data_IF_878327014358
#
_entry.id   IF_878327014358
#
_cell.length_a   1.000
_cell.length_b   1.000
_cell.length_c   1.000
_cell.angle_alpha   90.00
_cell.angle_beta   90.00
_cell.angle_gamma   90.00
#
_symmetry.space_group_name_H-M   'P 1'
#
loop_
_entity.id
_entity.type
_entity.pdbx_description
1 polymer ?
#
# COMPACT_ATOMS: atom_id res chain seq x y z
N UNK A 1 -53.71 0.78 9.83
CA UNK A 1 -52.41 0.94 10.19
C UNK A 1 -51.30 0.99 8.89
N UNK A 2 -51.07 1.73 8.26
CA UNK A 2 -49.95 2.15 7.55
C UNK A 2 -48.79 1.79 7.61
N UNK A 3 -47.86 0.85 7.29
CA UNK A 3 -46.43 1.13 7.39
C UNK A 3 -45.81 1.97 6.29
N UNK A 4 -45.17 2.83 6.55
CA UNK A 4 -44.99 4.48 5.78
C UNK A 4 -43.48 3.26 5.59
N UNK A 5 -43.63 2.81 4.31
CA UNK A 5 -42.26 2.60 3.26
C UNK A 5 -41.32 3.22 3.25
N UNK A 6 -40.22 3.69 4.20
CA UNK A 6 -38.37 4.13 4.13
C UNK A 6 -38.33 4.29 2.58
N UNK A 7 -38.71 4.76 1.24
CA UNK A 7 -37.54 4.69 0.11
C UNK A 7 -36.92 5.19 0.46
N UNK A 8 -35.97 3.87 0.18
CA UNK A 8 -34.20 3.81 0.31
C UNK A 8 -33.50 4.74 -0.86
N UNK A 9 -33.37 5.71 -0.51
CA UNK A 9 -32.89 7.27 -1.55
C UNK A 9 -31.88 6.31 -2.47
N UNK A 10 -31.36 6.40 -3.46
CA UNK A 10 -30.58 5.86 -3.97
C UNK A 10 -29.59 6.11 -4.04
N UNK A 11 -28.23 5.65 -3.99
CA UNK A 11 -26.72 6.33 -3.49
C UNK A 11 -26.42 7.57 -4.46
N UNK A 12 -26.53 8.52 -3.53
CA UNK A 12 -26.00 9.73 -4.55
C UNK A 12 -24.44 9.29 -5.43
N UNK A 13 -24.66 9.54 -6.86
CA UNK A 13 -23.40 9.40 -7.48
C UNK A 13 -22.64 10.57 -7.39
N UNK A 14 -21.41 10.32 -6.48
CA UNK A 14 -20.53 11.72 -6.78
C UNK A 14 -19.42 11.35 -7.91
N UNK A 15 -19.84 12.66 -8.73
CA UNK A 15 -19.29 12.74 -9.84
C UNK A 15 -17.69 13.34 -10.15
N UNK A 16 -16.35 13.01 -10.59
CA UNK A 16 -15.70 13.88 -10.77
C UNK A 16 -14.54 13.52 -11.57
N UNK A 17 -14.81 13.91 -13.00
CA UNK A 17 -14.58 13.10 -14.22
C UNK A 17 -12.97 13.24 -14.07
N UNK A 18 -12.43 14.23 -13.85
CA UNK A 18 -11.31 15.02 -13.93
C UNK A 18 -9.92 13.60 -12.74
N UNK A 19 -10.54 13.39 -11.61
CA UNK A 19 -9.89 12.26 -11.00
C UNK A 19 -9.74 11.42 -11.50
N UNK A 20 -11.31 11.11 -12.01
CA UNK A 20 -11.36 9.19 -12.93
C UNK A 20 -10.07 9.54 -14.10
N UNK A 21 -10.48 10.35 -14.77
CA UNK A 21 -9.32 10.52 -15.74
C UNK A 21 -8.06 10.56 -15.55
N UNK A 22 -7.81 11.27 -14.55
CA UNK A 22 -6.37 11.14 -13.65
C UNK A 22 -6.00 9.73 -13.22
N UNK A 23 -6.71 8.96 -12.46
CA UNK A 23 -6.66 7.84 -12.12
C UNK A 23 -6.53 6.89 -13.37
N UNK A 24 -7.18 7.02 -14.35
CA UNK A 24 -7.23 5.99 -14.94
C UNK A 24 -5.62 5.89 -16.49
N UNK A 25 -5.26 7.35 -16.29
CA UNK A 25 -3.63 7.26 -16.67
C UNK A 25 -2.60 6.92 -15.66
N UNK A 26 -3.14 6.91 -14.45
CA UNK A 26 -2.29 5.75 -13.19
C UNK A 26 -2.30 4.21 -14.01
N UNK A 27 -3.32 3.90 -13.94
CA UNK A 27 -3.40 2.53 -14.10
C UNK A 27 -2.97 2.25 -15.50
N UNK A 28 -2.83 2.87 -16.82
CA UNK A 28 -2.19 2.58 -17.84
C UNK A 28 -0.81 2.85 -18.12
N UNK A 29 -0.28 3.61 -16.82
CA UNK A 29 1.38 3.46 -16.47
C UNK A 29 2.05 1.79 -16.19
N UNK A 30 1.72 0.76 -16.07
CA UNK A 30 2.05 -0.53 -15.79
C UNK A 30 3.05 -0.81 -17.12
N UNK A 31 4.04 -1.26 -17.08
CA UNK A 31 5.48 -1.18 -18.04
C UNK A 31 5.82 -0.58 -18.36
N UNK A 32 5.71 0.58 -18.04
CA UNK A 32 6.25 2.25 -18.66
C UNK A 32 7.46 2.64 -17.42
N UNK A 33 8.38 3.22 -18.42
CA UNK A 33 9.55 4.65 -17.41
C UNK A 33 9.01 4.71 -16.26
N UNK A 34 9.58 4.80 -15.49
CA UNK A 34 9.34 5.60 -13.83
C UNK A 34 9.31 6.68 -13.99
N UNK A 35 9.65 7.41 -14.80
CA UNK A 35 9.36 9.05 -15.52
C UNK A 35 8.00 9.21 -15.52
N UNK A 36 7.35 8.02 -16.84
CA UNK A 36 5.77 8.30 -17.17
C UNK A 36 4.93 8.03 -15.61
N UNK A 37 5.53 7.19 -14.89
CA UNK A 37 4.71 6.51 -13.52
C UNK A 37 4.68 7.45 -12.74
N UNK A 38 5.56 8.28 -12.44
CA UNK A 38 5.81 9.57 -11.78
C UNK A 38 5.10 10.84 -12.22
N UNK A 39 5.25 11.21 -13.75
CA UNK A 39 4.57 12.11 -13.63
C UNK A 39 3.05 11.62 -13.89
N UNK A 40 2.02 10.84 -14.04
CA UNK A 40 1.17 10.24 -14.09
C UNK A 40 0.50 10.34 -12.29
N UNK A 41 1.18 10.19 -11.45
CA UNK A 41 1.29 10.00 -9.86
C UNK A 41 0.85 11.37 -9.51
N UNK A 42 1.95 12.45 -10.10
CA UNK A 42 2.17 13.90 -9.62
C UNK A 42 0.62 14.39 -10.57
N UNK A 43 0.20 14.03 -11.55
CA UNK A 43 -0.69 14.83 -11.99
C UNK A 43 -2.02 14.30 -11.11
N UNK A 44 -1.93 13.17 -10.77
CA UNK A 44 -3.07 12.58 -10.26
C UNK A 44 -2.84 13.40 -8.72
N UNK A 45 -1.93 13.69 -8.07
CA UNK A 45 -2.15 14.58 -6.56
C UNK A 45 -2.32 15.79 -7.31
N UNK A 46 -2.08 16.24 -8.28
CA UNK A 46 -2.95 17.80 -8.27
C UNK A 46 -4.14 17.43 -8.60
N UNK A 47 -4.98 17.51 -9.72
CA UNK A 47 -6.06 16.89 -9.76
C UNK A 47 -6.88 16.93 -8.41
N UNK A 48 -6.42 15.60 -7.27
CA UNK A 48 -7.03 15.74 -6.17
C UNK A 48 -7.04 16.97 -4.86
N UNK A 49 -5.75 18.23 -5.16
CA UNK A 49 -5.81 19.68 -4.93
C UNK A 49 -6.71 20.13 -5.68
N UNK A 50 -7.38 20.26 -6.31
CA UNK A 50 -7.88 21.02 -7.44
C UNK A 50 -9.06 20.63 -7.24
N UNK A 51 -9.81 19.63 -6.51
CA UNK A 51 -10.94 19.10 -6.44
C UNK A 51 -11.06 19.12 -5.12
N UNK A 52 -10.75 20.57 -4.50
CA UNK A 52 -10.90 20.84 -2.94
C UNK A 52 -12.60 20.74 -2.04
N UNK A 53 -13.27 20.46 -3.02
CA UNK A 53 -14.71 20.30 -2.41
C UNK A 53 -15.47 19.08 -2.49
N UNK A 54 -14.39 17.49 -2.62
CA UNK A 54 -14.45 16.45 -2.27
C UNK A 54 -13.79 15.96 -0.94
N UNK A 55 -14.79 15.40 -0.46
CA UNK A 55 -13.58 14.44 0.99
C UNK A 55 -13.06 13.27 0.39
N UNK A 56 -11.87 13.38 1.25
CA UNK A 56 -10.73 11.97 0.84
C UNK A 56 -11.86 10.32 0.53
N UNK A 57 -12.75 11.01 1.39
CA UNK A 57 -13.66 9.69 1.03
C UNK A 57 -14.46 9.36 0.05
N UNK A 58 -14.90 10.72 -0.52
CA UNK A 58 -15.03 11.02 -1.68
C UNK A 58 -14.84 10.38 -3.11
N UNK A 59 -13.25 11.40 -2.75
CA UNK A 59 -11.97 11.09 -3.96
C UNK A 59 -12.12 9.46 -4.04
N UNK A 60 -11.80 8.86 -2.82
CA UNK A 60 -11.48 7.53 -2.77
C UNK A 60 -12.43 6.72 -3.57
N UNK A 61 -14.12 7.23 -3.38
CA UNK A 61 -15.09 5.96 -3.76
C UNK A 61 -15.00 6.56 -5.88
N UNK A 62 -14.70 8.17 -5.75
CA UNK A 62 -14.84 8.23 -7.69
C UNK A 62 -13.49 7.17 -8.02
N UNK A 63 -12.17 6.87 -7.48
CA UNK A 63 -11.55 6.00 -8.07
C UNK A 63 -12.02 4.52 -7.75
N UNK A 64 -12.32 3.95 -6.83
CA UNK A 64 -12.86 2.66 -6.76
C UNK A 64 -13.93 2.58 -7.92
N UNK A 65 -15.06 3.41 -8.00
CA UNK A 65 -16.35 3.50 -9.17
C UNK A 65 -15.47 3.41 -10.51
N UNK A 66 -14.19 3.49 -10.98
CA UNK A 66 -13.64 3.49 -12.18
C UNK A 66 -13.71 1.86 -12.61
N UNK A 67 -13.37 0.98 -11.33
CA UNK A 67 -13.01 -0.33 -11.87
C UNK A 67 -11.79 -0.69 -11.98
N UNK A 68 -10.95 0.28 -12.03
CA UNK A 68 -9.60 -0.28 -12.93
C UNK A 68 -8.39 0.03 -11.65
N UNK A 69 -7.71 -0.95 -11.66
CA UNK A 69 -6.63 -0.75 -10.53
C UNK A 69 -5.05 -0.18 -11.22
N UNK A 70 -4.07 0.33 -9.86
CA UNK A 70 -2.89 0.23 -10.65
C UNK A 70 -1.82 -0.62 -9.74
N UNK A 71 -0.80 -1.24 -10.33
CA UNK A 71 0.25 -1.43 -9.98
C UNK A 71 1.08 -0.46 -9.17
N UNK A 72 1.16 0.64 -8.36
CA UNK A 72 2.05 1.24 -8.01
C UNK A 72 1.47 2.03 -7.15
N UNK A 73 0.07 2.04 -7.06
CA UNK A 73 -1.23 2.90 -6.03
C UNK A 73 -2.28 2.72 -6.10
N UNK A 74 -2.87 2.85 -4.71
CA UNK A 74 -3.90 2.24 -4.51
C UNK A 74 -4.84 3.16 -4.02
N UNK A 75 -6.73 3.08 -3.96
CA UNK A 75 -7.07 3.75 -3.53
C UNK A 75 -6.67 4.49 -1.67
N UNK A 76 -6.16 3.72 -1.32
CA UNK A 76 -5.75 4.01 0.31
C UNK A 76 -4.67 4.67 0.17
N UNK A 77 -3.69 5.15 -0.61
CA UNK A 77 -2.68 6.06 -1.10
C UNK A 77 -3.19 7.52 -1.11
N UNK A 78 -4.32 7.75 -1.76
CA UNK A 78 -5.23 9.16 -2.02
C UNK A 78 -4.59 10.23 -1.31
N UNK A 79 -5.10 9.87 0.78
CA UNK A 79 -4.92 11.00 1.35
C UNK A 79 -3.56 11.28 1.48
N UNK A 80 -2.31 10.43 1.43
CA UNK A 80 -0.90 10.63 1.36
C UNK A 80 -0.64 11.24 -0.23
N UNK A 81 -0.77 11.58 -1.11
CA UNK A 81 -0.35 11.66 -2.67
C UNK A 81 -0.23 12.97 -2.72
N UNK A 82 -0.94 14.01 -1.85
CA UNK A 82 -0.08 15.10 -1.39
C UNK A 82 1.03 15.36 -0.89
N UNK A 83 0.96 15.15 0.35
CA UNK A 83 2.23 15.10 1.40
C UNK A 83 3.58 14.10 0.37
N UNK A 84 3.06 13.40 -0.39
CA UNK A 84 4.45 12.30 -1.43
C UNK A 84 5.01 13.89 -2.09
N UNK A 85 3.79 14.06 -2.92
CA UNK A 85 3.95 15.15 -4.06
C UNK A 85 4.48 16.40 -3.72
N UNK A 86 4.37 17.10 -2.40
CA UNK A 86 5.29 18.13 -1.43
C UNK A 86 6.58 17.39 -1.05
N UNK A 87 6.96 16.11 -0.27
CA UNK A 87 7.95 15.19 0.08
C UNK A 87 9.17 15.35 -1.32
N UNK A 88 8.55 14.75 -2.50
CA UNK A 88 9.67 15.10 -3.87
C UNK A 88 9.91 16.61 -3.54
N UNK A 89 8.97 17.52 -3.92
CA UNK A 89 9.64 18.56 -4.23
C UNK A 89 10.39 19.24 -3.35
N UNK A 90 10.58 18.69 -1.88
CA UNK A 90 11.28 19.32 -0.20
C UNK A 90 13.05 18.29 -0.48
N UNK A 91 12.48 17.25 -1.27
CA UNK A 91 13.75 16.22 -0.50
C UNK A 91 14.19 15.56 -1.86
N UNK A 92 15.56 16.28 -2.05
CA UNK A 92 16.77 15.20 -3.33
C UNK A 92 16.55 13.53 -3.33
N UNK A 93 16.79 13.63 -1.58
CA UNK A 93 17.17 11.92 -1.27
C UNK A 93 15.85 11.31 -1.79
N UNK A 94 14.52 11.79 -1.34
CA UNK A 94 13.39 10.93 -1.27
C UNK A 94 13.23 11.04 -2.65
N UNK A 95 13.32 12.08 -3.73
CA UNK A 95 13.29 11.21 -5.30
C UNK A 95 14.21 10.38 -5.51
N UNK A 96 15.56 9.78 -5.09
CA UNK A 96 16.10 8.96 -5.11
C UNK A 96 16.03 7.50 -4.72
N UNK A 97 14.75 7.64 -3.94
CA UNK A 97 14.20 6.70 -3.53
C UNK A 97 12.97 5.69 -4.36
N UNK A 98 13.31 4.10 -3.96
CA UNK A 98 12.20 3.69 -5.27
C UNK A 98 11.08 4.19 -4.67
N UNK A 99 10.28 4.40 -5.73
CA UNK A 99 8.53 4.87 -5.87
C UNK A 99 7.99 4.06 -4.75
N UNK A 100 7.97 2.93 -4.19
CA UNK A 100 7.32 2.03 -3.60
C UNK A 100 7.75 2.32 -1.99
N UNK A 101 9.27 2.98 -1.96
CA UNK A 101 9.26 3.27 -0.35
C UNK A 101 8.75 5.06 -0.36
N UNK A 102 8.84 6.11 -1.62
CA UNK A 102 8.42 6.75 -1.12
C UNK A 102 6.94 7.04 -0.90
N UNK A 103 6.17 6.25 -1.37
CA UNK A 103 4.72 6.18 -0.97
C UNK A 103 4.49 5.76 0.30
N UNK A 104 5.23 4.65 0.81
CA UNK A 104 5.27 4.02 2.10
C UNK A 104 5.88 5.20 2.63
N UNK A 105 6.82 6.26 2.48
CA UNK A 105 6.86 7.12 3.78
C UNK A 105 6.15 8.58 3.70
N UNK A 106 5.62 8.65 2.66
CA UNK A 106 4.65 9.88 2.54
C UNK A 106 3.14 9.10 3.17
N UNK A 107 3.04 7.90 3.11
CA UNK A 107 1.71 7.12 4.07
C UNK A 107 2.10 7.37 5.30
N UNK A 108 3.13 7.03 6.09
CA UNK A 108 3.42 6.72 7.05
C UNK A 108 3.86 8.17 8.12
N UNK A 109 4.16 8.99 6.65
CA UNK A 109 4.17 10.99 7.50
C UNK A 109 2.74 11.22 7.66
N UNK A 110 1.94 10.71 6.25
CA UNK A 110 0.63 11.35 6.34
C UNK A 110 -0.57 10.66 8.13
N UNK A 111 -0.20 8.95 7.94
CA UNK A 111 -0.81 8.82 9.17
C UNK A 111 -0.01 8.61 10.56
N UNK A 112 0.33 9.16 10.71
CA UNK A 112 1.53 9.00 12.00
C UNK A 112 1.85 10.50 12.32
N UNK A 113 2.11 11.41 12.09
CA UNK A 113 2.53 12.63 11.89
C UNK A 113 0.90 13.73 11.83
N UNK A 114 0.20 13.13 10.68
CA UNK A 114 -0.65 14.38 10.37
C UNK A 114 -0.17 15.07 9.25
N UNK A 115 -1.15 15.21 8.21
CA UNK A 115 -1.66 16.40 7.19
C UNK A 115 -0.41 17.52 7.49
N UNK A 116 0.29 17.58 6.74
CA UNK A 116 1.28 18.97 6.29
C UNK A 116 2.43 18.49 7.41
N UNK A 117 2.70 17.61 8.42
CA UNK A 117 3.28 17.80 9.82
C UNK A 117 5.03 17.57 9.11
N UNK A 118 4.77 16.29 8.02
CA UNK A 118 5.96 15.54 7.87
C UNK A 118 6.74 16.37 7.10
N UNK A 119 5.96 17.57 6.05
CA UNK A 119 6.82 18.55 5.03
C UNK A 119 7.13 19.59 6.16
N UNK A 120 6.98 19.71 7.33
CA UNK A 120 7.78 20.59 7.84
C UNK A 120 9.43 20.08 7.92
N UNK A 121 9.64 18.50 8.12
CA UNK A 121 10.74 18.35 8.74
C UNK A 121 11.58 18.54 7.41
N UNK A 122 13.21 19.14 8.03
CA UNK A 122 13.67 19.90 7.01
C UNK A 122 14.69 18.58 6.02
N UNK A 123 14.85 17.44 6.37
CA UNK A 123 15.67 16.56 6.03
C UNK A 123 14.76 15.25 6.29
N UNK A 124 15.20 14.33 5.07
CA UNK A 124 14.47 13.08 5.02
C UNK A 124 14.77 11.88 6.36
N UNK A 125 15.94 12.18 6.81
CA UNK A 125 16.82 11.54 7.97
C UNK A 125 16.03 11.60 9.02
N UNK A 126 15.64 13.07 9.37
CA UNK A 126 14.88 13.46 10.69
C UNK A 126 13.31 12.94 10.25
N UNK A 127 12.85 13.22 8.75
CA UNK A 127 11.28 12.59 8.95
C UNK A 127 10.91 11.01 9.14
N UNK A 128 12.38 10.16 8.32
CA UNK A 128 12.13 8.69 8.82
C UNK A 128 12.32 8.93 10.49
N UNK A 129 13.28 9.39 11.49
CA UNK A 129 13.53 9.31 12.41
C UNK A 129 12.16 9.57 13.62
N UNK A 130 11.43 10.97 12.84
CA UNK A 130 10.09 11.10 13.33
C UNK A 130 9.15 10.22 13.24
N UNK A 131 8.69 9.53 11.99
CA UNK A 131 8.02 8.27 11.85
C UNK A 131 8.49 7.09 12.65
N UNK A 132 9.82 6.83 12.88
CA UNK A 132 10.00 5.65 13.94
C UNK A 132 9.54 6.02 15.05
N UNK A 133 9.75 6.89 15.92
CA UNK A 133 9.40 7.39 17.22
C UNK A 133 8.32 7.18 17.50
N UNK A 134 7.25 8.09 16.31
CA UNK A 134 5.89 8.06 17.03
C UNK A 134 5.71 6.61 16.33
N UNK A 135 6.12 5.66 15.68
CA UNK A 135 5.05 4.25 15.55
C UNK A 135 6.26 3.15 17.06
N UNK A 136 6.87 3.24 17.54
CA UNK A 136 7.55 2.76 18.76
C UNK A 136 6.27 3.08 19.81
N UNK A 137 6.41 4.16 19.84
CA UNK A 137 5.22 5.17 21.01
C UNK A 137 3.93 5.09 20.75
N UNK A 138 3.03 4.45 19.37
CA UNK A 138 1.96 4.01 19.56
C UNK A 138 1.55 2.34 19.39
N UNK A 139 3.08 1.73 19.99
CA UNK A 139 3.64 0.29 19.72
C UNK A 139 3.38 0.37 21.18
N UNK A 140 3.83 0.99 22.18
CA UNK A 140 4.01 0.74 23.91
C UNK A 140 3.10 1.19 24.10
N UNK A 141 2.24 2.07 24.15
CA UNK A 141 0.74 2.93 24.14
C UNK A 141 -0.26 1.74 24.40
N UNK A 142 -0.58 0.41 23.29
CA UNK A 142 -1.61 -0.83 23.36
C UNK A 142 -1.95 -1.14 24.32
N UNK A 143 -2.57 -1.37 25.22
CA UNK A 143 -2.53 -1.67 26.75
C UNK A 143 -2.55 -3.56 25.92
N UNK A 144 -1.76 -4.20 26.78
CA UNK A 144 -1.59 -5.38 26.77
C UNK A 144 -2.70 -6.11 27.15
N UNK A 145 -3.36 -6.64 26.04
CA UNK A 145 -4.74 -7.19 26.28
C UNK A 145 -4.85 -8.36 26.92
N UNK A 146 -5.54 -8.71 27.75
CA UNK A 146 -5.60 -9.63 28.62
C UNK A 146 -6.13 -10.78 28.10
N UNK A 147 -5.43 -11.42 27.77
CA UNK A 147 -5.83 -13.05 26.87
C UNK A 147 -6.35 -12.77 25.60
N UNK A 148 -5.51 -12.48 24.58
CA UNK A 148 -5.39 -13.41 23.22
C UNK A 148 -3.96 -13.49 23.50
N UNK A 149 -4.08 -15.09 23.80
CA UNK A 149 -2.97 -15.70 23.49
C UNK A 149 -1.39 -15.36 22.09
N UNK A 150 -0.67 -14.88 22.61
CA UNK A 150 0.38 -14.53 21.40
C UNK A 150 0.48 -15.40 20.59
N UNK A 151 -0.07 -14.89 19.17
CA UNK A 151 0.59 -16.49 18.13
C UNK A 151 2.01 -16.44 18.72
N UNK A 152 2.24 -17.35 19.16
CA UNK A 152 3.70 -17.61 19.38
C UNK A 152 4.42 -17.08 17.82
N UNK A 153 5.60 -16.05 17.94
CA UNK A 153 6.34 -16.02 16.65
C UNK A 153 6.47 -17.01 16.07
N UNK A 154 5.86 -17.59 14.74
CA UNK A 154 6.47 -18.52 13.99
C UNK A 154 8.30 -18.28 14.02
N UNK A 155 8.90 -19.36 14.27
CA UNK A 155 10.27 -19.46 14.00
C UNK A 155 10.71 -19.32 13.02
N UNK A 156 11.49 -18.81 12.17
CA UNK A 156 12.32 -18.86 10.78
C UNK A 156 11.66 -20.14 10.07
N UNK A 157 12.78 -21.38 10.77
CA UNK A 157 12.18 -22.75 10.49
C UNK A 157 10.66 -23.04 10.22
N UNK A 158 9.55 -22.44 11.32
CA UNK A 158 7.67 -23.22 11.16
C UNK A 158 7.47 -22.39 10.15
N UNK A 159 8.12 -21.07 9.65
CA UNK A 159 7.59 -20.07 8.45
C UNK A 159 8.22 -21.05 6.82
N UNK A 160 9.25 -21.58 7.36
CA UNK A 160 10.43 -22.12 5.98
C UNK A 160 8.90 -23.57 5.50
N UNK A 161 8.39 -24.40 7.07
CA UNK A 161 7.91 -25.72 6.73
C UNK A 161 6.30 -25.22 6.23
N UNK A 162 6.19 -24.26 6.47
CA UNK A 162 4.34 -23.57 6.20
C UNK A 162 4.65 -23.43 4.61
N UNK A 163 5.76 -22.44 3.96
CA UNK A 163 5.87 -22.28 2.40
C UNK A 163 6.04 -23.73 1.95
N UNK A 164 6.69 -24.62 2.52
CA UNK A 164 7.03 -25.85 1.79
C UNK A 164 5.54 -26.79 1.49
N UNK A 165 5.38 -26.69 2.86
CA UNK A 165 3.79 -27.62 2.38
C UNK A 165 3.02 -26.78 1.81
N UNK A 166 2.74 -25.57 1.47
CA UNK A 166 2.11 -25.04 0.68
C UNK A 166 2.37 -25.00 -0.95
N UNK A 167 3.95 -25.19 -1.14
CA UNK A 167 4.58 -25.65 -2.65
C UNK A 167 4.20 -27.05 -3.24
N UNK A 168 3.89 -27.82 -2.02
CA UNK A 168 3.92 -29.61 -2.47
C UNK A 168 2.32 -29.48 -2.03
N UNK A 169 1.28 -28.68 -1.82
CA UNK A 169 -0.23 -28.61 -2.28
C UNK A 169 -0.57 -28.31 -3.25
N UNK A 170 0.64 -27.31 -4.25
CA UNK A 170 -0.12 -26.88 -5.24
C UNK A 170 0.03 -27.90 -6.55
N UNK A 171 -1.15 -27.73 -7.33
CA UNK A 171 -1.53 -28.79 -8.48
C UNK A 171 -1.28 -28.45 -9.63
N UNK A 172 -0.22 -29.40 -10.70
CA UNK A 172 0.78 -28.85 -12.00
C UNK A 172 -0.06 -28.72 -12.91
N UNK A 173 -1.61 -28.72 -13.32
CA UNK A 173 -2.28 -28.02 -13.81
C UNK A 173 -2.92 -26.86 -13.62
N UNK A 174 -2.83 -26.40 -12.56
CA UNK A 174 -2.85 -25.24 -11.86
C UNK A 174 -2.01 -23.78 -12.16
N UNK A 175 -1.01 -24.38 -12.80
CA UNK A 175 0.33 -23.04 -12.48
C UNK A 175 0.99 -22.96 -14.15
N UNK A 176 0.98 -24.23 -14.58
CA UNK A 176 1.43 -24.42 -16.07
C UNK A 176 2.89 -24.91 -15.61
N UNK A 177 3.67 -25.87 -17.09
CA UNK A 177 5.03 -26.31 -16.26
C UNK A 177 6.34 -25.75 -16.41
N UNK A 178 6.45 -24.56 -16.80
CA UNK A 178 7.23 -23.48 -16.16
C UNK A 178 7.11 -23.11 -14.72
N UNK A 179 6.23 -22.99 -14.48
CA UNK A 179 6.00 -22.58 -13.38
C UNK A 179 6.10 -23.31 -11.84
N UNK A 180 5.36 -24.62 -12.17
CA UNK A 180 5.65 -26.14 -11.81
C UNK A 180 7.16 -26.07 -11.37
N UNK A 181 8.14 -26.20 -12.08
CA UNK A 181 9.44 -26.60 -12.27
C UNK A 181 10.39 -25.51 -11.08
N UNK A 182 9.73 -24.38 -11.74
CA UNK A 182 10.48 -23.56 -10.65
C UNK A 182 10.05 -23.27 -9.09
N UNK A 183 8.51 -24.22 -8.61
CA UNK A 183 8.06 -24.21 -7.70
C UNK A 183 9.09 -25.47 -7.13
N UNK A 184 9.53 -26.70 -7.85
CA UNK A 184 10.07 -27.24 -7.54
C UNK A 184 11.03 -27.41 -6.64
N UNK A 185 12.24 -26.38 -7.38
CA UNK A 185 13.39 -25.60 -7.40
C UNK A 185 13.29 -25.01 -6.10
N UNK A 186 12.22 -24.12 -5.94
CA UNK A 186 11.89 -23.65 -4.48
C UNK A 186 11.82 -24.44 -3.74
N UNK A 187 10.86 -25.60 -3.98
CA UNK A 187 10.73 -26.49 -2.75
C UNK A 187 12.30 -27.71 -2.13
N UNK A 188 12.80 -27.55 -2.89
CA UNK A 188 14.34 -28.59 -2.96
C UNK A 188 15.01 -27.56 -2.35
N UNK A 189 15.19 -25.99 -2.37
CA UNK A 189 15.79 -25.19 -1.66
C UNK A 189 15.46 -24.99 -0.26
N UNK A 190 13.88 -24.74 -0.02
CA UNK A 190 13.37 -25.08 1.58
C UNK A 190 14.03 -26.25 1.98
N UNK A 191 13.96 -27.57 1.66
CA UNK A 191 14.08 -28.56 2.48
C UNK A 191 15.33 -28.25 2.57
N UNK A 192 16.03 -28.11 1.74
CA UNK A 192 17.46 -27.89 1.87
C UNK A 192 17.83 -27.23 3.19
N UNK A 193 17.55 -26.06 3.31
CA UNK A 193 17.57 -24.96 4.21
C UNK A 193 17.18 -25.41 5.63
N UNK A 194 15.89 -25.99 5.76
CA UNK A 194 15.21 -26.45 6.90
C UNK A 194 16.07 -27.81 7.25
N UNK A 195 16.40 -28.72 6.43
CA UNK A 195 17.63 -29.77 7.29
C UNK A 195 18.44 -29.35 7.78
N UNK A 196 19.71 -28.53 7.06
CA UNK A 196 21.02 -28.13 7.54
C UNK A 196 20.55 -26.71 8.74
N UNK A 197 20.01 -26.80 8.99
CA UNK A 197 20.06 -25.21 9.77
C UNK A 197 19.64 -23.79 9.35
N UNK A 198 19.39 -23.36 9.61
CA UNK A 198 18.95 -22.04 9.16
C UNK A 198 20.61 -20.91 8.79
N UNK A 199 21.66 -21.14 9.75
CA UNK A 199 22.54 -20.85 9.63
C UNK A 199 23.81 -21.44 8.95
N UNK A 200 23.69 -22.38 7.80
CA UNK A 200 24.79 -22.88 7.18
C UNK A 200 24.27 -22.42 5.71
#
# INVERSE_FOLDING_TARGET
MTTSKKTKTAPVKITAPKISTAWNKVCATSGKAETEIIAAIENLSAVLVLESGLSVADMKKVIKDTGKESSFIKASHVPALQTWSKLRALHADFKALPIAKQLSTAMASYDLLGSGKGEQIKTLEALTKEIATVRKAKQSAKPADPAKPAKAKKTVRETLEDILKFANSLDAESIGEADFDLLLEIAGVLEQKTMAGVDA
#
